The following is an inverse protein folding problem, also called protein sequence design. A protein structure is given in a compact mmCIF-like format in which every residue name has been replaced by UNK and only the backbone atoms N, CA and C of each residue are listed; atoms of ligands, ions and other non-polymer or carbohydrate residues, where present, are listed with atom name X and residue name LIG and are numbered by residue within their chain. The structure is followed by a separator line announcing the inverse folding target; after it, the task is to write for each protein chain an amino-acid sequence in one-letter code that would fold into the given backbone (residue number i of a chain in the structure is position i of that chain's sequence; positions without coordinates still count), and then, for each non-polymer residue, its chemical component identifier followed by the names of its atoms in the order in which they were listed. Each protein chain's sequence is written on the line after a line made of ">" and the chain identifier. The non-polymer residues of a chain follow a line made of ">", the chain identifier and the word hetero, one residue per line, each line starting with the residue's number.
data_IF_080516363401
#
_entry.id   IF_080516363401
#
_cell.length_a   1.000
_cell.length_b   1.000
_cell.length_c   1.000
_cell.angle_alpha   90.00
_cell.angle_beta   90.00
_cell.angle_gamma   90.00
#
_symmetry.space_group_name_H-M   'P 1'
#
loop_
_entity.id
_entity.type
_entity.pdbx_description
1 polymer ?
#
# COMPACT_ATOMS: atom_id res chain seq x y z
N UNK A 1 -11.29 5.89 12.25
CA UNK A 1 -12.49 5.20 11.82
C UNK A 1 -11.57 3.86 11.10
N UNK A 2 -11.10 4.02 9.57
CA UNK A 2 -10.59 2.69 9.02
C UNK A 2 -9.80 1.65 9.58
N UNK A 3 -8.66 2.24 10.99
CA UNK A 3 -7.67 2.03 11.52
C UNK A 3 -8.53 0.62 12.79
N UNK A 4 -9.68 0.99 13.05
CA UNK A 4 -10.35 0.25 14.11
C UNK A 4 -11.37 -0.80 12.85
N UNK A 5 -11.92 -0.62 12.51
CA UNK A 5 -12.39 -1.86 11.09
C UNK A 5 -12.16 -2.54 10.55
N UNK A 6 -10.34 -2.20 9.97
CA UNK A 6 -9.76 -3.05 9.11
C UNK A 6 -8.30 -3.22 9.79
N UNK A 7 -8.48 -3.62 11.44
CA UNK A 7 -7.15 -3.70 12.37
C UNK A 7 -5.94 -3.45 11.90
N UNK A 8 -5.73 -2.23 11.63
CA UNK A 8 -4.58 -1.09 11.04
C UNK A 8 -3.73 -2.21 10.04
N UNK A 9 -4.45 -2.88 9.33
CA UNK A 9 -4.17 -3.05 7.82
C UNK A 9 -2.86 -2.35 6.91
N UNK A 10 -3.25 -1.22 7.31
CA UNK A 10 -2.08 -0.66 6.65
C UNK A 10 -0.68 -0.57 7.05
N UNK A 11 -0.25 -1.31 8.60
CA UNK A 11 0.71 -1.92 9.02
C UNK A 11 1.29 -3.13 8.78
N UNK A 12 0.32 -4.06 7.80
CA UNK A 12 1.00 -5.11 7.98
C UNK A 12 2.01 -5.55 7.10
N UNK A 13 2.02 -4.27 6.06
CA UNK A 13 3.50 -4.97 5.29
C UNK A 13 4.40 -4.44 5.88
N UNK A 14 5.12 -3.62 6.68
CA UNK A 14 5.56 -3.65 7.33
C UNK A 14 6.31 -4.68 8.58
N UNK A 15 4.90 -4.94 9.25
CA UNK A 15 4.90 -6.24 10.14
C UNK A 15 5.57 -7.56 9.45
N UNK A 16 5.49 -7.77 7.98
CA UNK A 16 5.90 -8.95 7.16
C UNK A 16 7.43 -8.61 6.84
N UNK A 17 7.83 -7.37 6.97
CA UNK A 17 9.57 -6.85 6.73
C UNK A 17 10.11 -7.19 8.07
N UNK A 18 9.35 -6.97 9.17
CA UNK A 18 9.97 -7.26 10.62
C UNK A 18 9.03 -7.35 11.53
N UNK A 19 8.77 -8.72 11.65
CA UNK A 19 7.83 -9.58 12.12
C UNK A 19 7.75 -8.95 13.81
N UNK A 20 9.30 -9.20 14.44
CA UNK A 20 9.60 -8.77 15.86
C UNK A 20 9.66 -7.24 16.80
N UNK A 21 9.19 -6.48 15.85
CA UNK A 21 8.64 -4.68 15.82
C UNK A 21 7.83 -5.12 16.48
N UNK A 22 7.18 -4.34 17.93
CA UNK A 22 6.48 -4.03 18.54
C UNK A 22 5.46 -2.84 17.78
N UNK A 23 4.08 -3.24 17.88
CA UNK A 23 2.47 -2.89 17.40
C UNK A 23 2.82 -1.10 17.08
N UNK A 24 3.34 -0.42 18.10
CA UNK A 24 3.41 1.01 18.04
C UNK A 24 4.52 1.65 17.51
N UNK A 25 5.70 1.16 16.90
CA UNK A 25 7.12 1.08 16.02
C UNK A 25 6.63 0.67 14.52
N UNK A 26 5.16 0.52 14.22
CA UNK A 26 4.98 -0.01 12.94
C UNK A 26 4.84 1.40 12.18
N UNK A 27 5.56 1.58 11.15
CA UNK A 27 5.24 2.51 10.25
C UNK A 27 4.34 2.29 9.10
N UNK A 28 3.92 2.72 8.16
CA UNK A 28 3.91 2.82 6.56
C UNK A 28 4.61 3.56 5.80
N UNK A 29 5.09 2.89 4.46
CA UNK A 29 6.00 3.26 3.81
C UNK A 29 5.26 4.68 3.00
N UNK A 30 6.11 6.13 2.92
CA UNK A 30 5.27 7.23 2.07
C UNK A 30 5.15 7.23 1.12
N UNK A 31 5.75 6.60 0.11
CA UNK A 31 5.89 6.78 -1.37
C UNK A 31 4.63 5.64 -1.89
N UNK A 32 4.09 4.46 -1.01
CA UNK A 32 3.47 2.89 -1.24
C UNK A 32 2.28 3.69 -1.96
N UNK A 33 1.51 3.28 -2.89
CA UNK A 33 0.56 3.50 -3.47
C UNK A 33 -1.23 3.20 -2.81
N UNK A 34 -1.95 4.62 -2.32
CA UNK A 34 -2.84 4.59 -1.93
C UNK A 34 -4.17 4.70 -2.44
N UNK A 35 -4.81 3.92 -1.75
CA UNK A 35 -5.99 3.46 -2.41
C UNK A 35 -6.74 5.03 -2.75
N UNK A 36 -8.11 4.69 -3.57
CA UNK A 36 -8.51 6.23 -3.76
C UNK A 36 -9.82 6.31 -2.49
N UNK A 37 -9.84 5.13 -1.86
CA UNK A 37 -10.53 5.87 -0.48
C UNK A 37 -10.54 4.95 0.32
N UNK A 38 -11.15 4.97 1.63
CA UNK A 38 -10.70 4.52 2.74
C UNK A 38 -10.68 2.54 2.74
N UNK A 39 -9.97 1.68 3.03
CA UNK A 39 -10.23 0.22 3.16
C UNK A 39 -11.32 -0.67 3.22
N UNK A 40 -12.46 -0.11 4.38
CA UNK A 40 -13.84 -0.42 4.29
C UNK A 40 -14.56 -0.35 2.96
N UNK A 41 -14.15 1.30 2.50
CA UNK A 41 -15.23 1.35 1.19
C UNK A 41 -14.46 0.73 0.12
N UNK A 42 -13.38 0.37 0.04
CA UNK A 42 -12.98 -0.10 -1.48
C UNK A 42 -12.91 -1.72 -1.02
N UNK A 43 -13.32 -2.54 -0.02
CA UNK A 43 -13.30 -3.77 0.47
C UNK A 43 -14.89 -3.92 -0.18
N UNK A 44 -15.45 -3.15 0.27
CA UNK A 44 -17.18 -3.16 -0.58
C UNK A 44 -17.41 -2.97 -1.80
N UNK A 45 -16.44 -2.39 -2.63
CA UNK A 45 -16.38 -1.84 -3.43
C UNK A 45 -15.66 -2.72 -4.40
N UNK A 46 -14.90 -4.00 -3.60
CA UNK A 46 -14.40 -5.07 -4.53
C UNK A 46 -15.37 -6.10 -4.73
N UNK A 47 -16.20 -6.05 -3.79
CA UNK A 47 -17.59 -7.17 -4.14
C UNK A 47 -18.30 -6.68 -5.50
N UNK A 48 -17.71 -5.37 -6.39
CA UNK A 48 -18.64 -5.42 -7.40
C UNK A 48 -17.65 -5.43 -8.18
N UNK A 49 -17.03 -6.26 -8.95
CA UNK A 49 -15.72 -6.71 -10.39
C UNK A 49 -16.15 -5.35 -11.02
N UNK A 50 -16.84 -5.17 -11.76
CA UNK A 50 -17.44 -4.03 -12.74
C UNK A 50 -16.96 -2.62 -12.45
N UNK A 51 -17.21 -2.01 -11.13
CA UNK A 51 -16.68 -0.94 -10.39
C UNK A 51 -15.62 -0.98 -9.35
N UNK A 52 -15.07 -1.95 -9.24
CA UNK A 52 -14.22 -1.84 -8.81
C UNK A 52 -12.40 -1.90 -9.65
N UNK A 53 -12.50 -2.44 -10.97
CA UNK A 53 -12.04 -2.20 -12.32
C UNK A 53 -12.51 -0.90 -13.08
N UNK A 54 -13.68 -0.29 -13.03
CA UNK A 54 -13.30 1.28 -13.40
C UNK A 54 -12.45 1.86 -11.93
N UNK A 55 -12.99 1.78 -11.28
CA UNK A 55 -11.74 2.81 -10.28
C UNK A 55 -10.10 2.56 -9.86
N UNK A 56 -10.01 1.32 -10.16
CA UNK A 56 -8.76 0.89 -10.23
C UNK A 56 -7.88 1.18 -11.38
N UNK A 57 -8.43 0.94 -12.56
CA UNK A 57 -7.52 1.01 -14.03
C UNK A 57 -7.16 2.41 -14.35
N UNK A 58 -7.74 3.43 -14.12
CA UNK A 58 -7.78 4.45 -14.41
C UNK A 58 -6.31 5.16 -13.48
N UNK A 59 -6.20 4.45 -11.92
CA UNK A 59 -4.87 4.53 -11.35
C UNK A 59 -3.58 4.05 -12.06
N UNK A 60 -3.71 2.39 -11.81
CA UNK A 60 -3.23 2.11 -12.28
C UNK A 60 -2.12 2.34 -13.50
N UNK A 61 -2.82 2.67 -14.49
CA UNK A 61 -1.94 3.39 -15.47
C UNK A 61 -1.64 4.38 -15.16
N UNK A 62 -2.05 5.55 -14.43
CA UNK A 62 -1.55 6.61 -14.18
C UNK A 62 -0.55 6.24 -13.20
N UNK A 63 -0.30 5.46 -12.49
CA UNK A 63 1.16 5.28 -11.85
C UNK A 63 2.00 4.36 -12.40
N UNK A 64 1.52 3.40 -13.22
CA UNK A 64 2.75 2.94 -14.30
C UNK A 64 3.13 4.01 -15.33
N UNK A 65 2.74 4.85 -15.58
CA UNK A 65 3.09 6.08 -16.55
C UNK A 65 4.34 6.58 -15.88
N UNK A 66 3.32 6.72 -14.65
CA UNK A 66 4.62 7.99 -13.50
C UNK A 66 5.68 7.24 -13.01
N UNK A 67 5.83 5.65 -13.21
CA UNK A 67 7.23 4.85 -12.60
C UNK A 67 8.20 4.54 -13.90
N UNK A 68 7.16 4.94 -15.29
CA UNK A 68 7.86 4.72 -16.30
C UNK A 68 9.14 3.35 -16.64
N UNK A 69 8.86 2.84 -18.06
CA UNK A 69 9.64 0.92 -18.23
C UNK A 69 10.73 0.85 -17.02
N UNK A 70 10.52 -0.47 -15.87
CA UNK A 70 10.70 -0.60 -14.75
C UNK A 70 12.31 -1.75 -16.01
N UNK A 71 13.52 -1.57 -15.14
CA UNK A 71 14.34 -2.58 -15.98
C UNK A 71 14.00 -3.95 -15.18
N UNK A 72 14.46 -4.78 -15.27
CA UNK A 72 13.74 -6.40 -14.68
C UNK A 72 14.53 -6.75 -12.83
N UNK A 73 15.42 -5.96 -12.88
CA UNK A 73 16.10 -6.14 -11.08
C UNK A 73 16.20 -4.79 -10.66
N UNK A 74 15.30 -3.66 -10.91
CA UNK A 74 15.40 -2.19 -9.87
C UNK A 74 14.52 -2.75 -8.52
N UNK A 75 15.61 -2.37 -7.71
CA UNK A 75 14.65 -2.19 -6.47
C UNK A 75 13.38 -1.22 -6.50
N UNK A 76 12.71 -1.54 -5.57
CA UNK A 76 11.56 0.02 -5.60
C UNK A 76 12.05 1.05 -4.41
N UNK A 77 12.42 2.23 -4.92
CA UNK A 77 13.04 3.16 -4.05
C UNK A 77 11.40 3.27 -3.13
N UNK A 78 11.15 2.02 -2.62
CA UNK A 78 9.70 3.21 -1.08
C UNK A 78 11.10 4.30 -0.03
N UNK A 79 10.22 4.96 -0.25
CA UNK A 79 11.10 5.74 0.79
C UNK A 79 11.31 5.54 2.16
N UNK A 80 12.49 5.48 2.84
CA UNK A 80 13.07 5.02 3.97
C UNK A 80 13.12 3.52 4.38
N UNK A 81 13.24 2.83 3.15
CA UNK A 81 13.77 1.38 3.52
C UNK A 81 14.78 1.27 4.18
N UNK A 82 16.12 1.89 4.22
CA UNK A 82 16.88 2.01 5.54
C UNK A 82 16.41 2.58 6.70
N UNK A 83 15.30 3.63 6.54
CA UNK A 83 15.32 3.36 8.48
C UNK A 83 13.87 2.65 8.89
N UNK A 84 13.22 2.11 8.56
CA UNK A 84 12.83 0.55 7.63
C UNK A 84 13.51 -0.26 8.30
N UNK A 85 14.76 -0.26 8.10
CA UNK A 85 16.03 -1.47 8.10
C UNK A 85 17.08 -1.11 9.47
N UNK A 86 16.69 -0.06 9.84
CA UNK A 86 17.79 1.04 11.21
C UNK A 86 17.17 0.28 12.60
N UNK A 87 16.38 0.57 12.90
CA UNK A 87 15.45 0.40 14.10
C UNK A 87 15.33 -0.71 14.46
#
# INVERSE_FOLDING_TARGET
>A
MQAWVTLNHAYHGHHHVRPSLPYFRLGGFANSPRLPASYPVMLLTAMIPPLFKRTMRRRLDAWVAAEGPRPPHAERPCANLDEFFRT
#
